data_IF_501658269149
#
_entry.id   IF_501658269149
#
_cell.length_a   1.000
_cell.length_b   1.000
_cell.length_c   1.000
_cell.angle_alpha   90.00
_cell.angle_beta   90.00
_cell.angle_gamma   90.00
#
_symmetry.space_group_name_H-M   'P 1'
#
loop_
_entity.id
_entity.type
_entity.pdbx_description
1 polymer ?
#
# COMPACT_ATOMS: atom_id res chain seq x y z
N UNK A 1 -9.74 -10.77 11.29
CA UNK A 1 -10.24 -10.10 12.16
C UNK A 1 -10.72 -8.69 11.89
N UNK A 2 -9.71 -8.01 11.50
CA UNK A 2 -9.95 -6.51 10.86
C UNK A 2 -10.36 -6.27 9.60
N UNK A 3 -10.77 -7.74 8.71
CA UNK A 3 -11.07 -7.73 7.22
C UNK A 3 -13.03 -7.93 7.40
N UNK A 4 -13.13 -8.48 8.89
CA UNK A 4 -14.71 -8.15 9.62
C UNK A 4 -15.23 -7.11 9.83
N UNK A 5 -14.16 -6.50 10.08
CA UNK A 5 -14.53 -5.08 11.24
C UNK A 5 -14.61 -3.95 9.95
N UNK A 6 -14.41 -4.02 8.81
CA UNK A 6 -14.37 -3.11 7.24
C UNK A 6 -16.25 -3.69 7.05
N UNK A 7 -16.34 -5.05 6.52
CA UNK A 7 -17.48 -6.01 6.17
C UNK A 7 -18.57 -5.17 7.28
N UNK A 8 -18.61 -5.33 8.52
CA UNK A 8 -19.24 -5.44 9.77
C UNK A 8 -19.65 -3.04 9.87
N UNK A 9 -19.13 -2.68 9.43
CA UNK A 9 -18.97 -1.43 9.00
C UNK A 9 -20.02 -1.26 7.56
N UNK A 10 -19.69 -1.77 6.70
CA UNK A 10 -21.02 -1.39 5.58
C UNK A 10 -21.99 -2.05 6.03
N UNK A 11 -21.94 -3.05 6.06
CA UNK A 11 -23.34 -3.47 6.51
C UNK A 11 -24.34 -2.54 7.33
N UNK A 12 -23.46 -2.57 8.62
CA UNK A 12 -24.45 -1.46 9.07
C UNK A 12 -24.70 0.15 8.47
N UNK A 13 -23.68 0.70 7.42
CA UNK A 13 -24.19 1.41 6.96
C UNK A 13 -25.63 1.12 5.88
N UNK A 14 -25.34 -0.11 5.46
CA UNK A 14 -26.58 -0.37 4.44
C UNK A 14 -28.04 -0.36 5.36
N UNK A 15 -27.35 -0.59 6.68
CA UNK A 15 -28.77 -1.30 7.62
C UNK A 15 -29.63 0.45 8.27
N UNK A 16 -28.82 1.30 7.66
CA UNK A 16 -29.01 2.50 8.20
C UNK A 16 -27.95 3.49 9.71
N UNK A 17 -26.77 2.99 10.15
CA UNK A 17 -26.36 3.77 10.54
C UNK A 17 -25.53 4.89 10.04
N UNK A 18 -25.48 5.94 10.63
CA UNK A 18 -24.86 7.14 10.36
C UNK A 18 -23.76 7.40 10.52
N UNK A 19 -22.98 7.29 11.36
CA UNK A 19 -21.57 6.93 11.83
C UNK A 19 -21.21 5.66 12.14
N UNK A 20 -19.65 5.90 11.91
CA UNK A 20 -18.92 4.58 12.10
C UNK A 20 -17.61 5.02 12.69
N UNK A 21 -16.88 4.37 14.10
CA UNK A 21 -15.79 4.64 14.71
C UNK A 21 -14.43 3.57 13.95
N UNK A 22 -13.93 5.01 13.78
CA UNK A 22 -12.71 4.10 12.91
C UNK A 22 -10.94 4.39 14.01
N UNK A 23 -10.04 3.69 13.49
CA UNK A 23 -8.46 4.33 13.94
C UNK A 23 -7.78 3.97 12.85
N UNK A 24 -6.62 4.41 12.97
CA UNK A 24 -5.38 5.07 12.00
C UNK A 24 -5.02 3.70 12.51
N UNK A 25 -4.39 2.83 11.35
CA UNK A 25 -3.92 1.29 10.86
C UNK A 25 -5.07 0.74 11.40
N UNK A 26 -5.99 0.85 11.98
CA UNK A 26 -6.98 0.09 13.14
C UNK A 26 -6.58 -0.16 14.20
N UNK A 27 -5.62 0.53 14.68
CA UNK A 27 -5.19 0.09 16.23
C UNK A 27 -5.80 0.15 17.19
N UNK A 28 -6.12 -0.33 18.26
CA UNK A 28 -7.23 -0.37 19.60
C UNK A 28 -6.76 -1.80 20.15
N UNK A 29 -7.69 -2.30 21.30
CA UNK A 29 -7.11 -3.42 21.73
C UNK A 29 -6.93 -4.90 20.69
N UNK A 30 -6.62 -5.52 21.61
CA UNK A 30 -5.98 -6.88 20.76
C UNK A 30 -5.53 -6.82 19.66
N UNK A 31 -6.26 -6.79 18.83
CA UNK A 31 -6.34 -6.81 17.08
C UNK A 31 -6.39 -5.91 16.61
N UNK A 32 -7.38 -4.99 17.13
CA UNK A 32 -7.67 -3.46 16.59
C UNK A 32 -9.33 -3.33 16.16
N UNK A 33 -9.41 -2.46 15.29
CA UNK A 33 -11.08 -1.91 14.82
C UNK A 33 -10.81 -1.33 14.13
N UNK A 34 -12.09 -1.17 13.27
CA UNK A 34 -12.00 -0.66 11.51
C UNK A 34 -11.10 0.25 11.38
N UNK A 35 -10.07 -0.39 10.43
CA UNK A 35 -8.86 0.69 9.90
C UNK A 35 -9.65 1.90 8.95
N UNK A 36 -9.15 3.30 9.49
CA UNK A 36 -9.72 4.69 8.78
C UNK A 36 -8.92 4.74 7.34
N UNK A 37 -8.42 3.58 6.55
CA UNK A 37 -8.10 3.62 5.32
C UNK A 37 -9.52 1.99 4.34
N UNK A 38 -9.74 1.61 5.25
CA UNK A 38 -10.12 0.32 5.30
C UNK A 38 -11.85 0.50 4.05
N UNK A 39 -12.46 1.53 4.21
CA UNK A 39 -13.92 1.57 3.66
C UNK A 39 -13.54 3.21 2.46
N UNK A 40 -13.56 2.84 1.20
CA UNK A 40 -13.30 3.65 0.44
C UNK A 40 -14.54 3.76 -0.52
N UNK A 41 -15.61 3.95 -0.06
CA UNK A 41 -17.13 4.61 -1.01
C UNK A 41 -16.94 5.95 -1.71
N UNK A 42 -17.23 6.08 -2.63
CA UNK A 42 -17.86 7.23 -3.17
C UNK A 42 -17.92 8.60 -2.45
N UNK A 43 -18.64 8.29 -1.97
CA UNK A 43 -18.64 9.59 -0.45
C UNK A 43 -17.80 9.80 -0.06
N UNK A 44 -16.98 8.79 0.47
CA UNK A 44 -15.48 9.37 1.09
C UNK A 44 -14.74 10.05 0.57
N UNK A 45 -14.67 9.24 -1.00
CA UNK A 45 -13.48 10.47 -2.18
C UNK A 45 -13.86 12.03 -2.53
N UNK A 46 -15.30 11.62 -2.28
CA UNK A 46 -15.48 13.88 -1.94
C UNK A 46 -15.18 14.52 -1.05
N UNK A 47 -15.22 13.57 0.27
CA UNK A 47 -15.21 14.23 1.26
C UNK A 47 -13.81 14.57 2.12
N UNK A 48 -12.93 13.79 1.78
CA UNK A 48 -11.69 13.50 2.50
C UNK A 48 -10.51 13.72 1.60
N UNK A 49 -9.65 14.57 1.85
CA UNK A 49 -8.49 14.90 1.50
C UNK A 49 -7.38 13.06 1.71
N UNK A 50 -7.74 12.14 0.48
CA UNK A 50 -7.31 11.20 0.06
C UNK A 50 -5.63 11.32 0.45
N UNK A 51 -4.89 11.81 -0.18
CA UNK A 51 -3.48 12.09 -0.60
C UNK A 51 -2.66 12.32 0.83
N UNK A 52 -3.74 13.03 1.92
CA UNK A 52 -3.16 13.38 3.35
C UNK A 52 -3.34 11.51 3.60
N UNK A 53 -4.19 10.15 3.65
CA UNK A 53 -4.15 9.05 3.91
C UNK A 53 -2.58 8.24 4.25
N UNK A 54 -1.69 8.65 3.22
CA UNK A 54 -0.29 8.04 3.93
C UNK A 54 0.55 8.64 4.54
N UNK A 55 0.38 9.70 5.18
CA UNK A 55 1.06 10.77 6.26
C UNK A 55 0.28 10.40 7.58
N UNK A 56 -1.16 10.39 7.43
CA UNK A 56 -1.76 10.15 8.94
C UNK A 56 -1.00 8.75 9.33
N UNK A 57 -1.37 7.91 8.26
CA UNK A 57 -0.89 6.26 9.02
C UNK A 57 0.91 6.02 9.14
N UNK A 58 1.84 6.96 8.60
CA UNK A 58 3.14 6.82 9.05
C UNK A 58 2.89 8.13 10.21
N UNK A 59 2.55 8.90 10.39
CA UNK A 59 2.90 9.53 12.02
C UNK A 59 2.24 8.49 12.78
N UNK A 60 0.87 8.11 12.96
CA UNK A 60 0.67 7.24 13.97
C UNK A 60 1.80 6.00 14.32
N UNK A 61 2.05 5.21 12.95
CA UNK A 61 3.09 3.98 13.18
C UNK A 61 3.95 4.60 13.76
N UNK A 62 4.68 5.89 13.50
CA UNK A 62 6.12 5.88 14.01
C UNK A 62 5.97 6.50 15.80
N UNK A 63 4.19 7.11 15.92
CA UNK A 63 4.19 7.79 17.28
C UNK A 63 3.99 6.08 18.25
N UNK A 64 3.83 5.15 17.49
CA UNK A 64 3.47 3.99 18.35
C UNK A 64 4.40 2.80 17.74
N UNK A 65 5.40 2.99 17.57
CA UNK A 65 6.73 2.17 16.77
C UNK A 65 6.22 1.48 16.15
N UNK A 66 5.32 1.27 15.16
CA UNK A 66 4.74 0.08 14.54
C UNK A 66 5.38 0.17 13.31
N UNK A 67 5.82 -1.16 12.41
CA UNK A 67 5.53 -1.11 10.64
C UNK A 67 4.00 -0.91 10.02
N UNK A 68 4.06 -0.14 9.09
CA UNK A 68 2.67 0.06 7.92
C UNK A 68 3.21 -1.29 7.35
N UNK A 69 2.09 -2.61 7.41
CA UNK A 69 2.63 -3.64 6.58
C UNK A 69 2.05 -3.54 5.28
N UNK A 70 2.89 -4.47 4.39
CA UNK A 70 3.54 -4.70 3.32
C UNK A 70 1.86 -4.09 2.48
N UNK A 71 1.18 -5.40 2.60
CA UNK A 71 -0.03 -5.22 2.14
C UNK A 71 -1.01 -4.78 2.67
N UNK A 72 -1.16 -3.41 3.72
CA UNK A 72 -1.93 -2.72 4.12
C UNK A 72 -2.89 -2.20 2.98
N UNK A 73 -4.31 -1.78 3.14
CA UNK A 73 -4.65 -1.78 2.46
C UNK A 73 -4.90 -0.30 2.05
N UNK A 74 -4.36 -0.04 0.45
CA UNK A 74 -4.31 1.42 -0.03
C UNK A 74 -2.62 2.29 -0.28
N UNK A 75 -2.20 1.88 1.42
CA UNK A 75 -1.17 2.61 1.24
C UNK A 75 0.32 1.88 1.59
N UNK A 76 0.37 0.80 1.65
CA UNK A 76 0.52 -0.55 1.48
C UNK A 76 1.47 -0.91 -0.14
N UNK A 77 2.95 -1.40 0.26
CA UNK A 77 3.73 -0.98 -0.77
C UNK A 77 3.35 -1.92 -2.03
N UNK A 78 2.52 -3.03 -1.33
CA UNK A 78 2.14 -3.94 -2.53
C UNK A 78 0.10 -3.37 -2.74
N UNK A 79 -0.41 -2.60 -2.73
CA UNK A 79 -1.61 -2.42 -2.79
C UNK A 79 -1.64 -1.59 -4.16
N UNK A 80 -0.80 -0.93 -4.81
CA UNK A 80 -1.13 -0.70 -6.53
C UNK A 80 0.46 -1.31 -7.16
N UNK A 81 0.83 -2.15 -6.48
CA UNK A 81 2.29 -3.25 -7.17
C UNK A 81 1.20 -4.17 -7.94
N UNK A 82 1.98 -4.32 -9.21
CA UNK A 82 1.56 -5.46 -10.29
C UNK A 82 2.86 -6.29 -10.87
N UNK A 83 2.97 -7.79 -10.92
CA UNK A 83 3.64 -8.75 -11.78
C UNK A 83 4.01 -8.36 -12.63
N UNK A 84 4.86 -8.05 -13.42
CA UNK A 84 5.25 -8.40 -15.29
C UNK A 84 4.79 -9.94 -15.42
N UNK A 85 3.98 -9.72 -16.30
CA UNK A 85 3.28 -10.34 -17.42
C UNK A 85 1.47 -10.20 -18.04
N UNK A 86 0.90 -11.45 -17.89
CA UNK A 86 -0.42 -10.96 -18.53
C UNK A 86 -1.18 -9.58 -17.90
N UNK A 87 -0.46 -9.65 -16.38
CA UNK A 87 -1.28 -8.62 -15.23
C UNK A 87 -0.84 -7.63 -15.69
N UNK A 88 0.29 -6.84 -16.05
CA UNK A 88 1.04 -5.85 -16.36
C UNK A 88 0.36 -5.52 -17.94
N UNK A 89 0.33 -6.54 -18.68
CA UNK A 89 -0.07 -6.32 -20.19
C UNK A 89 -1.85 -5.95 -20.13
N UNK A 90 -2.36 -6.25 -19.56
CA UNK A 90 -3.92 -5.83 -19.24
C UNK A 90 -4.20 -4.22 -18.72
N UNK A 91 -3.15 -4.16 -17.57
CA UNK A 91 -3.38 -2.51 -17.08
C UNK A 91 -2.68 -1.67 -18.29
N UNK A 92 -1.54 -2.05 -18.64
CA UNK A 92 -1.13 -0.56 -19.66
C UNK A 92 -2.52 -0.54 -20.16
N UNK A 93 -2.85 -1.47 -21.13
CA UNK A 93 -4.08 -1.27 -21.70
C UNK A 93 -5.00 -0.75 -21.50
N UNK A 94 -5.70 -1.09 -20.11
CA UNK A 94 -6.90 -0.47 -19.51
C UNK A 94 -6.76 -1.30 -17.99
N UNK A 95 -6.43 0.16 -17.09
CA UNK A 95 -6.02 0.22 -15.79
C UNK A 95 -7.41 -0.60 -15.27
N UNK A 96 -8.69 -0.42 -15.31
CA UNK A 96 -9.67 -0.88 -14.71
C UNK A 96 -9.94 -2.16 -14.66
N UNK A 97 -8.79 -2.66 -15.45
CA UNK A 97 -9.28 -4.10 -15.59
C UNK A 97 -9.12 -4.92 -14.07
N UNK A 98 -7.65 -4.48 -13.43
CA UNK A 98 -7.48 -4.77 -12.08
C UNK A 98 -7.30 -3.56 -10.99
N UNK A 99 -7.45 -2.26 -11.63
CA UNK A 99 -7.47 -1.74 -10.45
C UNK A 99 -8.83 -0.54 -10.07
N UNK A 100 -9.53 -1.69 -9.28
CA UNK A 100 -10.97 -1.07 -8.86
C UNK A 100 -10.54 0.71 -8.26
N UNK A 101 -9.65 0.75 -7.58
CA UNK A 101 -9.25 1.97 -7.01
C UNK A 101 -7.63 2.54 -8.02
N UNK A 102 -8.09 3.71 -8.27
CA UNK A 102 -6.93 4.86 -8.56
C UNK A 102 -5.66 4.76 -7.50
N UNK A 103 -4.69 4.82 -8.24
CA UNK A 103 -3.29 5.74 -6.88
C UNK A 103 -3.51 7.11 -7.26
N UNK A 104 -3.61 7.76 -8.71
CA UNK A 104 -3.81 8.96 -8.19
C UNK A 104 -4.74 9.84 -7.42
N UNK A 105 -5.62 9.16 -6.78
CA UNK A 105 -7.00 9.73 -5.74
C UNK A 105 -6.14 9.34 -4.40
N UNK A 106 -5.15 8.71 -3.99
CA UNK A 106 -4.65 8.64 -3.17
C UNK A 106 -2.98 9.45 -2.52
N UNK A 107 -2.86 9.85 -4.23
CA UNK A 107 -1.46 10.82 -4.33
C UNK A 107 -0.29 9.52 -4.41
N UNK A 108 -0.94 8.04 -4.81
CA UNK A 108 0.45 7.18 -5.01
C UNK A 108 0.48 7.01 -6.77
N UNK A 109 1.55 6.29 -6.87
CA UNK A 109 1.46 6.01 -8.51
C UNK A 109 1.76 4.30 -8.49
N UNK A 110 0.84 3.84 -9.63
CA UNK A 110 1.46 1.95 -9.90
C UNK A 110 2.91 2.17 -10.03
N UNK A 111 3.13 0.94 -9.58
CA UNK A 111 4.52 0.16 -9.78
C UNK A 111 4.15 -1.24 -10.42
N UNK A 112 5.09 -1.66 -11.52
CA UNK A 112 5.14 -2.67 -12.60
C UNK A 112 6.21 -3.20 -12.03
N UNK A 113 6.41 -4.43 -10.99
CA UNK A 113 7.47 -5.20 -10.67
C UNK A 113 7.97 -5.98 -11.62
N UNK A 114 8.88 -5.57 -12.29
CA UNK A 114 9.92 -6.61 -13.09
C UNK A 114 10.69 -7.17 -12.35
N UNK A 115 10.25 -8.24 -11.70
CA UNK A 115 11.09 -9.35 -10.39
C UNK A 115 10.31 -10.65 -11.13
N UNK A 116 10.78 -11.50 -11.87
CA UNK A 116 11.18 -13.06 -11.26
C UNK A 116 12.23 -12.62 -10.11
N UNK A 117 12.06 -13.99 -9.50
CA UNK A 117 12.18 -13.66 -8.06
C UNK A 117 13.60 -13.94 -7.91
N UNK A 118 14.87 -13.38 -8.67
CA UNK A 118 16.41 -13.34 -8.82
C UNK A 118 17.07 -12.23 -9.10
N UNK A 119 16.47 -11.10 -8.52
CA UNK A 119 17.38 -9.87 -8.92
C UNK A 119 17.48 -8.79 -7.84
N UNK A 120 18.07 -9.39 -6.47
CA UNK A 120 18.52 -8.05 -5.76
C UNK A 120 19.02 -6.93 -5.95
N UNK A 121 20.39 -7.35 -6.97
CA UNK A 121 20.55 -6.15 -7.53
C UNK A 121 19.89 -5.31 -8.40
N UNK A 122 19.06 -5.53 -9.21
CA UNK A 122 18.79 -4.38 -9.80
C UNK A 122 17.58 -3.74 -9.07
N UNK A 123 16.61 -4.00 -8.11
CA UNK A 123 15.83 -3.53 -7.11
C UNK A 123 16.51 -2.60 -6.09
N UNK A 124 17.78 -3.35 -5.67
CA UNK A 124 18.70 -2.08 -4.78
C UNK A 124 18.89 -1.21 -5.55
N UNK A 125 19.93 -1.24 -6.82
CA UNK A 125 19.57 -0.19 -7.91
C UNK A 125 18.93 0.84 -7.99
N UNK A 126 17.92 0.13 -8.35
CA UNK A 126 16.81 1.02 -8.55
C UNK A 126 16.25 2.31 -7.41
N UNK A 127 16.10 1.03 -6.02
CA UNK A 127 16.19 2.19 -5.43
C UNK A 127 17.33 3.01 -4.32
N UNK A 128 18.29 2.78 -4.64
CA UNK A 128 19.26 4.03 -4.88
C UNK A 128 19.46 4.85 -5.55
N UNK A 129 19.02 4.78 -7.16
CA UNK A 129 18.75 5.56 -7.91
C UNK A 129 17.35 7.09 -7.22
N UNK A 130 16.74 6.38 -7.05
CA UNK A 130 15.31 7.14 -6.37
C UNK A 130 15.73 7.54 -5.34
N UNK A 131 16.17 6.93 -4.46
CA UNK A 131 16.51 7.70 -3.38
C UNK A 131 17.92 8.92 -3.31
N UNK A 132 18.69 9.03 -4.40
CA UNK A 132 19.64 9.81 -4.87
C UNK A 132 20.88 9.32 -4.34
N UNK A 133 20.69 8.45 -3.93
CA UNK A 133 22.22 7.77 -2.61
C UNK A 133 23.16 8.14 -4.30
N UNK A 134 24.41 8.41 -3.88
CA UNK A 134 26.21 8.17 -4.14
C UNK A 134 26.19 6.97 -3.85
N UNK A 135 25.87 5.72 -4.31
CA UNK A 135 26.22 4.03 -4.01
C UNK A 135 27.14 3.77 -5.76
N UNK A 136 28.18 2.98 -4.98
CA UNK A 136 28.83 2.53 -6.40
C UNK A 136 28.68 1.29 -6.21
N UNK A 137 28.63 0.74 -7.74
CA UNK A 137 28.01 -0.84 -7.71
C UNK A 137 28.48 -1.55 -6.89
N UNK A 138 29.45 -1.72 -6.37
CA UNK A 138 30.43 -2.85 -5.09
C UNK A 138 29.59 -2.51 -4.09
N UNK A 139 29.50 -1.16 -3.46
CA UNK A 139 28.97 -0.81 -2.56
C UNK A 139 26.86 -1.51 -2.73
N UNK A 140 26.20 -1.82 -3.86
CA UNK A 140 25.44 -2.00 -3.74
C UNK A 140 24.94 -3.55 -4.27
N UNK A 141 26.53 -4.36 -4.65
CA UNK A 141 26.64 -5.59 -4.22
C UNK A 141 26.71 -6.70 -3.08
N UNK A 142 27.56 -5.14 -2.30
CA UNK A 142 27.94 -5.87 -0.86
C UNK A 142 26.24 -5.81 0.10
N UNK A 143 25.52 -5.23 0.11
CA UNK A 143 23.91 -5.61 0.38
C UNK A 143 23.68 -6.45 0.87
N UNK A 144 22.92 -6.86 1.96
CA UNK A 144 22.59 -8.40 1.99
C UNK A 144 20.87 -8.37 1.45
N UNK A 145 21.26 -9.51 0.62
CA UNK A 145 20.22 -9.45 -0.31
C UNK A 145 20.00 -9.53 -1.96
N UNK A 146 21.11 -8.97 -2.07
CA UNK A 146 21.37 -8.39 -3.40
C UNK A 146 23.01 -9.62 -3.72
N UNK A 147 23.30 -10.47 -3.05
CA UNK A 147 24.16 -11.68 -3.29
C UNK A 147 23.22 -12.48 -3.94
N UNK A 148 23.97 -13.04 -5.42
CA UNK A 148 23.14 -14.30 -5.88
C UNK A 148 23.23 -15.52 -5.04
N UNK A 149 22.14 -15.96 -4.57
CA UNK A 149 21.89 -17.53 -3.89
C UNK A 149 22.53 -18.30 -4.55
N UNK A 150 23.64 -19.24 -4.80
CA UNK A 150 23.98 -20.31 -5.32
C UNK A 150 22.76 -21.26 -5.01
#
# INVERSE_FOLDING_TARGET
MLLLAIANAFCALEAGATHIDTSVLGIGERVGITPLGGPVPEYVRSKYNLPMLREIKNLVAAAVEVSVAFCNPITGYCAFTHKAGIHAKAILNNPSTYEILKPEDFGLTRYVSIGHRLTGWNAVKSRVEQLKLNLTDDEIKGVPGCSRSY
#
